data_IF_690235981632
#
_entry.id   IF_690235981632
#
_cell.length_a   1.000
_cell.length_b   1.000
_cell.length_c   1.000
_cell.angle_alpha   90.00
_cell.angle_beta   90.00
_cell.angle_gamma   90.00
#
_symmetry.space_group_name_H-M   'P 1'
#
loop_
_entity.id
_entity.type
_entity.pdbx_description
1 polymer ?
#
# COMPACT_ATOMS: atom_id res chain seq x y z
N UNK A 1 -9.76 -13.35 7.34
CA UNK A 1 -9.08 -12.60 8.27
C UNK A 1 -8.23 -13.43 9.35
N UNK A 2 -7.07 -13.31 9.73
CA UNK A 2 -6.24 -13.42 10.88
C UNK A 2 -6.15 -12.82 12.08
N UNK A 3 -6.41 -12.69 13.37
CA UNK A 3 -7.13 -12.29 14.52
C UNK A 3 -5.14 -12.36 14.72
N UNK A 4 -5.20 -10.70 15.05
CA UNK A 4 -3.25 -10.55 15.11
C UNK A 4 -3.37 -10.11 16.38
N UNK A 5 -4.95 -10.06 17.68
CA UNK A 5 -4.95 -9.96 19.22
C UNK A 5 -4.17 -8.36 19.39
N UNK A 6 -3.86 -7.55 18.21
CA UNK A 6 -3.64 -5.52 18.15
C UNK A 6 -4.39 -5.25 18.70
N UNK A 7 -4.50 -4.76 19.93
CA UNK A 7 -6.09 -3.28 20.03
C UNK A 7 -5.05 -2.59 20.55
N UNK A 8 -5.31 -1.41 19.60
CA UNK A 8 -4.92 -0.02 20.38
C UNK A 8 -6.38 1.17 19.80
N UNK A 9 -5.79 1.50 20.96
CA UNK A 9 -6.98 3.43 21.07
C UNK A 9 -6.64 4.21 19.65
N UNK A 10 -7.59 4.83 18.93
CA UNK A 10 -7.21 5.92 17.95
C UNK A 10 -6.57 7.34 18.90
N UNK A 11 -6.09 7.79 18.73
CA UNK A 11 -5.43 9.47 19.39
C UNK A 11 -6.61 10.53 18.77
N UNK A 12 -6.56 11.64 19.30
CA UNK A 12 -6.85 12.53 19.49
C UNK A 12 -7.32 13.25 17.76
N UNK A 13 -6.77 12.65 16.73
CA UNK A 13 -6.40 13.29 15.54
C UNK A 13 -7.32 11.95 14.83
N UNK A 14 -7.77 10.90 15.17
CA UNK A 14 -8.27 9.74 14.50
C UNK A 14 -6.77 8.71 14.12
N UNK A 15 -5.97 9.24 14.38
CA UNK A 15 -4.73 8.25 14.08
C UNK A 15 -4.84 6.66 14.84
N UNK A 16 -4.30 5.90 14.06
CA UNK A 16 -4.03 4.49 15.37
C UNK A 16 -2.69 4.23 14.54
N UNK A 17 -1.96 3.36 15.95
CA UNK A 17 -0.87 3.53 15.58
C UNK A 17 -0.67 2.04 15.29
N UNK A 18 0.78 1.72 14.21
CA UNK A 18 1.10 0.22 14.32
C UNK A 18 2.06 -0.36 14.75
N UNK A 19 1.99 -1.65 15.64
CA UNK A 19 2.68 -2.13 16.14
C UNK A 19 4.11 -2.44 15.56
N UNK A 20 5.17 -2.24 16.28
CA UNK A 20 6.55 -2.40 15.31
C UNK A 20 6.86 -3.63 15.00
N UNK A 21 6.22 -5.08 15.74
CA UNK A 21 6.03 -6.14 14.97
C UNK A 21 5.30 -6.56 14.09
N UNK A 22 4.00 -6.01 13.59
CA UNK A 22 3.16 -6.09 12.97
C UNK A 22 3.91 -5.19 11.66
N UNK A 23 4.85 -4.11 11.45
CA UNK A 23 5.57 -3.20 10.75
C UNK A 23 6.76 -4.47 9.84
N UNK A 24 7.57 -4.96 10.61
CA UNK A 24 8.40 -5.35 10.49
C UNK A 24 8.04 -7.08 9.90
N UNK A 25 6.61 -7.42 10.21
CA UNK A 25 6.25 -8.52 9.59
C UNK A 25 5.68 -8.52 7.95
N UNK A 26 5.42 -7.20 8.03
CA UNK A 26 4.61 -6.81 6.53
C UNK A 26 5.68 -5.87 6.04
N UNK A 27 6.91 -5.44 6.16
CA UNK A 27 8.17 -4.79 5.80
C UNK A 27 7.45 -3.97 5.08
N UNK A 28 6.58 -3.16 6.58
CA UNK A 28 6.06 -1.66 6.24
C UNK A 28 7.29 -0.93 7.08
N UNK A 29 8.00 0.10 6.42
CA UNK A 29 8.94 1.62 6.80
C UNK A 29 8.05 2.51 7.24
N UNK A 30 9.17 3.47 7.63
CA UNK A 30 8.66 5.20 7.34
C UNK A 30 8.69 6.22 6.26
N UNK A 31 7.49 6.28 5.53
CA UNK A 31 7.17 6.73 4.68
C UNK A 31 6.69 5.86 3.79
N UNK A 32 6.34 4.89 4.00
CA UNK A 32 5.74 3.67 3.11
C UNK A 32 4.50 4.38 2.66
N UNK A 33 3.92 4.27 1.59
CA UNK A 33 2.45 4.57 1.09
C UNK A 33 1.63 3.44 1.59
N UNK A 34 0.48 3.63 2.19
CA UNK A 34 -0.36 2.53 2.45
C UNK A 34 -1.99 3.31 1.50
N UNK A 35 -2.27 1.96 0.67
CA UNK A 35 -3.70 2.16 0.37
C UNK A 35 -4.97 1.74 1.36
N UNK A 36 -5.98 2.31 1.29
CA UNK A 36 -7.52 2.03 2.23
C UNK A 36 -8.58 1.86 1.54
N UNK A 37 -9.05 0.54 1.78
CA UNK A 37 -10.14 -0.46 1.57
C UNK A 37 -11.30 -0.09 2.04
N UNK A 38 -12.43 -0.25 2.52
CA UNK A 38 -13.73 -0.63 2.90
C UNK A 38 -14.26 -1.91 2.36
N UNK A 39 -13.66 -2.70 2.93
CA UNK A 39 -14.98 -4.24 2.59
C UNK A 39 -16.24 -4.04 2.25
N UNK A 40 -16.91 -5.13 1.62
CA UNK A 40 -18.05 -5.32 1.72
C UNK A 40 -18.95 -5.37 4.00
N UNK A 41 -18.40 -6.23 3.91
CA UNK A 41 -18.62 -6.03 5.77
C UNK A 41 -18.31 -4.72 6.96
N UNK A 42 -17.91 -4.00 6.08
CA UNK A 42 -17.37 -2.49 6.28
C UNK A 42 -15.80 -2.41 7.33
N UNK A 43 -15.30 -3.50 7.13
CA UNK A 43 -14.04 -3.70 7.98
C UNK A 43 -13.22 -2.59 7.41
N UNK A 44 -12.06 -2.28 7.56
CA UNK A 44 -11.04 -1.03 7.20
C UNK A 44 -9.55 -1.95 7.26
N UNK A 45 -9.37 -2.11 5.81
CA UNK A 45 -8.12 -3.21 4.94
C UNK A 45 -6.89 -2.22 4.94
N UNK A 46 -5.94 -2.46 4.92
CA UNK A 46 -4.67 -1.41 4.82
C UNK A 46 -3.70 -2.48 4.19
N UNK A 47 -3.28 -1.95 3.00
CA UNK A 47 -2.48 -2.47 2.07
C UNK A 47 -1.43 -1.49 1.51
N UNK A 48 -0.71 -2.39 1.64
CA UNK A 48 1.03 -1.79 0.96
C UNK A 48 0.88 -1.24 -0.59
N UNK A 49 1.16 0.32 -0.62
CA UNK A 49 0.28 0.72 -1.91
C UNK A 49 1.51 0.55 -2.62
N UNK A 50 1.40 -0.09 -4.05
CA UNK A 50 2.42 -0.65 -4.73
C UNK A 50 2.24 0.37 -5.91
N UNK A 51 3.29 1.06 -6.75
CA UNK A 51 2.54 1.52 -8.05
C UNK A 51 2.99 0.61 -8.45
N UNK A 52 1.25 0.69 -9.83
CA UNK A 52 0.94 -0.12 -11.12
C UNK A 52 1.19 0.73 -12.37
N UNK A 53 1.85 0.14 -13.17
CA UNK A 53 1.73 0.76 -14.39
C UNK A 53 0.39 0.88 -15.19
N UNK A 54 0.56 2.01 -15.87
CA UNK A 54 -1.01 2.60 -16.28
C UNK A 54 -1.32 2.28 -17.28
N UNK A 55 -0.84 1.05 -18.20
CA UNK A 55 -1.03 0.31 -19.14
C UNK A 55 -1.76 -1.12 -18.99
N UNK A 56 -0.65 -1.77 -18.37
CA UNK A 56 -1.03 -3.17 -18.10
C UNK A 56 -1.24 -3.40 -16.13
N UNK A 57 -0.95 -3.00 -15.61
CA UNK A 57 -1.44 -2.83 -13.93
C UNK A 57 -0.33 -3.69 -13.75
N UNK A 58 0.58 -4.38 -14.09
CA UNK A 58 1.69 -4.79 -13.38
C UNK A 58 2.47 -4.15 -12.74
N UNK A 59 3.12 -4.39 -11.79
CA UNK A 59 3.60 -4.19 -10.71
C UNK A 59 5.34 -4.78 -11.30
N UNK A 60 6.07 -4.17 -11.70
CA UNK A 60 8.00 -3.52 -11.94
C UNK A 60 8.60 -3.43 -10.42
N UNK A 61 9.79 -3.70 -10.78
CA UNK A 61 10.96 -3.08 -9.95
C UNK A 61 11.22 -2.15 -10.82
N UNK A 62 11.13 -2.05 -12.01
CA UNK A 62 11.48 -0.92 -13.24
C UNK A 62 10.62 0.22 -13.14
N UNK A 63 10.11 0.66 -12.46
CA UNK A 63 8.30 1.84 -12.91
C UNK A 63 9.29 2.97 -13.21
N UNK A 64 8.93 3.58 -14.28
CA UNK A 64 9.19 5.14 -14.36
C UNK A 64 8.18 5.87 -14.44
N UNK A 65 7.97 6.92 -13.84
CA UNK A 65 7.55 8.45 -13.67
C UNK A 65 7.66 8.86 -15.21
N UNK A 66 6.33 9.25 -15.85
CA UNK A 66 6.35 10.10 -17.17
C UNK A 66 4.76 10.74 -16.62
N UNK A 67 5.01 11.96 -17.13
CA UNK A 67 4.00 13.37 -16.92
C UNK A 67 2.69 12.61 -15.62
N UNK A 68 3.38 12.10 -14.76
CA UNK A 68 2.61 11.86 -13.52
C UNK A 68 1.98 10.64 -13.34
N UNK A 69 1.61 9.64 -14.24
CA UNK A 69 1.96 8.41 -14.66
C UNK A 69 3.20 7.60 -14.27
N UNK A 70 2.76 6.12 -13.49
CA UNK A 70 4.03 5.56 -13.68
C UNK A 70 3.46 4.12 -14.59
N UNK A 71 4.82 3.98 -15.31
CA UNK A 71 5.02 2.65 -16.77
C UNK A 71 5.83 2.18 -16.63
N UNK A 72 5.76 0.96 -16.63
CA UNK A 72 7.14 -0.11 -16.31
C UNK A 72 7.85 0.03 -18.28
N UNK A 73 8.72 -0.59 -17.84
CA UNK A 73 9.74 -0.25 -18.91
C UNK A 73 9.23 -1.70 -19.97
N UNK A 74 8.47 -2.28 -19.89
CA UNK A 74 7.90 -3.05 -20.80
C UNK A 74 6.66 -2.57 -21.76
N UNK A 75 5.71 -1.97 -20.92
CA UNK A 75 5.32 -0.46 -21.74
C UNK A 75 5.69 0.33 -22.64
N UNK A 76 6.89 1.03 -21.57
CA UNK A 76 7.54 2.13 -22.10
C UNK A 76 8.56 1.78 -23.42
N UNK A 77 8.81 0.80 -23.97
CA UNK A 77 9.65 -0.22 -24.94
C UNK A 77 8.40 -0.11 -26.14
N UNK A 78 6.90 -0.30 -25.85
CA UNK A 78 6.05 -0.50 -26.74
C UNK A 78 5.31 0.75 -27.09
N UNK A 79 6.07 2.00 -26.28
CA UNK A 79 5.17 3.34 -27.12
C UNK A 79 6.22 3.82 -28.51
#
# INVERSE_FOLDING_TARGET
>A
MKATGYVRKLDALGRIVLPKSLRKQLNINEGDSMEMFIDDEGNVVLDKYVPRCTFCDQVSENMVEYKGKHICRECLSEM
#
